data_IF_573964433920
#
_entry.id   IF_573964433920
#
_cell.length_a   1.000
_cell.length_b   1.000
_cell.length_c   1.000
_cell.angle_alpha   90.00
_cell.angle_beta   90.00
_cell.angle_gamma   90.00
#
_symmetry.space_group_name_H-M   'P 1'
#
loop_
_entity.id
_entity.type
_entity.pdbx_description
1 polymer ?
#
# COMPACT_ATOMS: atom_id res chain seq x y z
N UNK A 1 -2.25 -12.23 -15.52
CA UNK A 1 -1.02 -11.14 -16.27
C UNK A 1 -0.64 -10.31 -15.47
N UNK A 2 0.35 -9.88 -15.65
CA UNK A 2 1.01 -8.29 -14.80
C UNK A 2 1.07 -7.53 -15.62
N UNK A 3 0.29 -6.14 -15.43
CA UNK A 3 0.45 -5.47 -16.93
C UNK A 3 0.02 -3.48 -16.53
N UNK A 4 1.07 -2.73 -16.49
CA UNK A 4 0.09 -1.04 -16.26
C UNK A 4 -1.37 -1.24 -16.70
N UNK A 5 -1.93 -0.39 -15.65
CA UNK A 5 -3.20 0.05 -15.70
C UNK A 5 -3.48 1.06 -16.85
N UNK A 6 -4.60 0.96 -17.48
CA UNK A 6 -5.36 1.83 -18.40
C UNK A 6 -6.58 2.43 -17.63
N UNK A 7 -6.77 3.50 -18.34
CA UNK A 7 -7.87 4.35 -18.10
C UNK A 7 -9.58 3.23 -17.86
N UNK A 8 -9.34 2.31 -18.69
CA UNK A 8 -10.84 1.93 -18.60
C UNK A 8 -10.29 1.05 -16.96
N UNK A 9 -9.27 0.34 -16.84
CA UNK A 9 -9.34 -0.49 -15.68
C UNK A 9 -9.78 0.40 -14.05
N UNK A 10 -9.88 1.85 -14.38
CA UNK A 10 -10.27 2.29 -13.17
C UNK A 10 -11.50 1.72 -12.51
N UNK A 11 -12.75 1.46 -12.73
CA UNK A 11 -13.62 0.76 -12.07
C UNK A 11 -13.55 -0.25 -11.56
N UNK A 12 -12.58 -1.30 -12.09
CA UNK A 12 -12.00 -2.68 -11.19
C UNK A 12 -11.50 -2.24 -10.03
N UNK A 13 -10.54 -1.61 -10.38
CA UNK A 13 -9.87 -0.70 -9.82
C UNK A 13 -10.51 -0.06 -8.31
N UNK A 14 -11.07 0.54 -8.67
CA UNK A 14 -12.37 1.10 -7.48
C UNK A 14 -13.40 0.14 -6.61
N UNK A 15 -13.45 -0.78 -7.34
CA UNK A 15 -14.64 -1.76 -6.87
C UNK A 15 -13.34 -2.87 -5.54
N UNK A 16 -12.17 -2.95 -6.35
CA UNK A 16 -11.11 -3.79 -4.97
C UNK A 16 -11.11 -2.69 -3.85
N UNK A 17 -10.73 -1.52 -4.20
CA UNK A 17 -10.49 -0.50 -3.14
C UNK A 17 -12.25 -0.78 -2.25
N UNK A 18 -13.05 -0.96 -3.04
CA UNK A 18 -14.42 -0.28 -2.16
C UNK A 18 -14.76 -1.44 -1.11
N UNK A 19 -14.27 -3.05 -1.79
CA UNK A 19 -14.48 -4.40 -1.34
C UNK A 19 -13.35 -4.36 0.07
N UNK A 20 -12.34 -3.73 -0.05
CA UNK A 20 -11.04 -3.71 1.01
C UNK A 20 -10.82 -2.87 1.86
N UNK A 21 -11.93 -1.53 1.91
CA UNK A 21 -12.10 -0.30 2.29
C UNK A 21 -12.68 -0.57 4.15
N UNK A 22 -11.56 -0.31 5.18
CA UNK A 22 -11.69 -0.03 6.69
C UNK A 22 -12.79 0.76 6.83
N UNK A 23 -14.04 0.00 7.73
CA UNK A 23 -15.22 0.60 7.78
C UNK A 23 -14.64 0.86 9.68
N UNK A 24 -14.50 2.21 9.69
CA UNK A 24 -13.82 2.56 10.81
C UNK A 24 -15.22 2.93 11.67
N UNK A 25 -16.44 2.72 11.53
CA UNK A 25 -17.40 2.95 12.36
C UNK A 25 -17.39 1.62 13.45
N UNK A 26 -17.14 0.38 12.84
CA UNK A 26 -17.32 -1.15 13.26
C UNK A 26 -16.11 -1.56 13.69
N UNK A 27 -15.36 -0.12 14.56
CA UNK A 27 -14.14 -0.52 15.75
C UNK A 27 -14.32 -1.04 16.81
N UNK A 28 -15.35 -0.97 17.05
CA UNK A 28 -15.79 -1.49 18.38
C UNK A 28 -16.68 -2.85 18.28
N UNK A 29 -16.63 -3.10 17.16
CA UNK A 29 -16.71 -4.76 17.12
C UNK A 29 -15.64 -6.00 16.26
N UNK A 30 -15.41 -6.64 17.97
CA UNK A 30 -14.61 -7.47 18.00
C UNK A 30 -14.29 -8.59 16.32
N UNK A 31 -15.16 -8.77 16.03
CA UNK A 31 -15.24 -10.19 15.10
C UNK A 31 -15.48 -9.41 14.18
N UNK A 32 -15.93 -8.13 13.54
CA UNK A 32 -15.04 -7.03 12.68
C UNK A 32 -13.79 -7.30 12.40
N UNK A 33 -13.00 -6.66 13.83
CA UNK A 33 -11.97 -6.20 14.03
C UNK A 33 -10.53 -7.48 13.61
N UNK A 34 -11.12 -8.65 14.08
CA UNK A 34 -10.45 -9.64 14.16
C UNK A 34 -10.07 -10.45 12.78
N UNK A 35 -11.37 -9.85 12.20
CA UNK A 35 -11.50 -10.20 10.54
C UNK A 35 -10.34 -9.44 10.00
N UNK A 36 -11.00 -8.15 9.75
CA UNK A 36 -10.29 -7.45 8.94
C UNK A 36 -8.69 -7.24 8.97
N UNK A 37 -8.36 -7.52 10.67
CA UNK A 37 -6.69 -7.87 10.39
C UNK A 37 -6.15 -8.69 10.06
N UNK A 38 -6.62 -10.00 9.82
CA UNK A 38 -6.21 -11.43 9.45
C UNK A 38 -6.39 -11.32 7.56
N UNK A 39 -7.24 -10.74 7.32
CA UNK A 39 -7.88 -10.43 5.69
C UNK A 39 -7.31 -9.42 5.11
N UNK A 40 -7.00 -8.55 5.52
CA UNK A 40 -6.12 -7.14 5.24
C UNK A 40 -7.23 -6.17 4.84
N UNK A 41 -6.48 -4.99 5.06
CA UNK A 41 -7.62 -3.53 4.51
C UNK A 41 -7.25 -2.34 4.26
N UNK A 42 -7.67 -1.59 3.54
CA UNK A 42 -7.30 -0.35 3.04
C UNK A 42 -7.91 0.90 3.94
N UNK A 43 -7.10 1.71 3.74
CA UNK A 43 -7.56 3.11 4.82
C UNK A 43 -8.02 4.38 3.83
N UNK A 44 -7.39 4.60 2.82
CA UNK A 44 -7.97 5.28 1.93
C UNK A 44 -8.35 4.76 1.13
N UNK A 45 -9.81 5.60 0.63
CA UNK A 45 -10.67 5.21 -0.57
C UNK A 45 -10.67 6.69 -1.57
N UNK A 46 -9.55 7.33 -1.55
CA UNK A 46 -9.72 8.81 -2.31
C UNK A 46 -9.32 8.08 -3.68
N UNK A 47 -9.60 7.44 -4.26
CA UNK A 47 -10.09 7.25 -5.99
C UNK A 47 -10.98 7.77 -6.47
N UNK A 48 -10.63 8.43 -7.07
CA UNK A 48 -11.55 9.36 -8.14
C UNK A 48 -11.64 9.10 -9.88
N UNK A 49 -12.24 9.55 -10.62
CA UNK A 49 -12.09 8.85 -12.19
C UNK A 49 -10.81 10.34 -12.66
N UNK A 50 -10.82 10.94 -11.78
CA UNK A 50 -9.92 12.62 -12.31
C UNK A 50 -8.43 11.99 -11.50
N UNK A 51 -8.48 12.29 -10.11
CA UNK A 51 -7.26 11.73 -9.79
C UNK A 51 -6.70 9.92 -10.52
N UNK A 52 -7.13 9.15 -10.43
CA UNK A 52 -6.96 7.98 -11.23
C UNK A 52 -6.22 8.19 -12.83
N UNK A 53 -7.05 9.13 -13.79
CA UNK A 53 -6.53 9.60 -14.96
C UNK A 53 -5.02 10.72 -15.07
N UNK A 54 -5.25 11.46 -14.10
CA UNK A 54 -3.76 11.97 -13.67
C UNK A 54 -2.58 11.08 -13.31
N UNK A 55 -3.17 10.14 -12.81
CA UNK A 55 -1.64 9.50 -11.55
C UNK A 55 -2.08 7.46 -12.78
N UNK A 56 -2.49 7.30 -13.92
CA UNK A 56 -2.64 5.80 -14.31
C UNK A 56 -1.55 5.07 -14.71
N UNK A 57 -0.02 5.65 -14.89
CA UNK A 57 0.78 5.68 -14.99
C UNK A 57 1.86 4.72 -13.68
N UNK A 58 1.49 5.84 -12.27
CA UNK A 58 1.95 5.12 -11.17
C UNK A 58 0.68 3.16 -10.77
N UNK A 59 -0.11 3.08 -11.79
CA UNK A 59 -1.04 1.71 -10.89
C UNK A 59 -0.17 0.64 -12.03
N UNK A 60 -0.34 -0.77 -11.42
CA UNK A 60 -0.32 -1.81 -11.77
C UNK A 60 -1.36 -2.90 -11.93
N UNK A 61 -1.90 -3.50 -12.57
CA UNK A 61 -2.54 -4.43 -12.36
C UNK A 61 -2.39 -5.95 -12.41
N UNK A 62 -3.43 -6.57 -11.79
CA UNK A 62 -2.58 -8.32 -12.14
C UNK A 62 -4.44 -8.47 -12.04
N UNK A 63 -3.92 -9.53 -13.22
CA UNK A 63 -5.45 -10.43 -14.07
C UNK A 63 -5.47 -11.99 -13.28
N UNK A 64 -6.47 -12.43 -13.22
CA UNK A 64 -6.21 -13.64 -12.72
C UNK A 64 -6.47 -14.54 -13.86
N UNK A 65 -6.51 -15.82 -13.86
CA UNK A 65 -6.71 -17.02 -15.28
C UNK A 65 -8.35 -16.35 -15.73
N UNK A 66 -9.07 -16.10 -15.48
CA UNK A 66 -10.32 -15.53 -15.72
C UNK A 66 -10.20 -14.11 -16.70
N UNK A 67 -9.32 -13.78 -16.90
CA UNK A 67 -8.59 -12.48 -17.52
C UNK A 67 -9.34 -11.48 -16.80
N UNK A 68 -9.80 -11.35 -15.29
CA UNK A 68 -10.26 -10.53 -14.41
C UNK A 68 -9.34 -9.77 -13.46
N UNK A 69 -9.68 -8.28 -13.65
CA UNK A 69 -8.24 -7.63 -12.23
C UNK A 69 -8.43 -8.58 -10.89
N UNK A 70 -7.71 -9.04 -10.22
CA UNK A 70 -8.16 -9.79 -9.27
C UNK A 70 -7.47 -8.78 -8.37
N UNK A 71 -6.52 -8.10 -8.62
CA UNK A 71 -5.25 -7.01 -7.81
C UNK A 71 -4.58 -5.82 -8.50
N UNK A 72 -4.40 -4.19 -7.52
CA UNK A 72 -3.74 -4.46 -7.88
C UNK A 72 -2.17 -3.05 -7.07
N UNK A 73 -1.00 -2.46 -7.65
CA UNK A 73 -0.51 -1.78 -6.55
C UNK A 73 -0.36 -0.38 -7.29
N UNK A 74 -0.19 0.63 -6.36
CA UNK A 74 0.01 1.76 -7.20
C UNK A 74 1.86 2.02 -6.70
N UNK A 75 2.45 2.65 -7.27
CA UNK A 75 3.93 2.58 -7.10
C UNK A 75 4.39 4.28 -7.23
N UNK A 76 4.22 4.85 -6.06
CA UNK A 76 4.77 6.38 -6.06
C UNK A 76 5.69 6.62 -6.05
N UNK A 77 6.31 7.84 -6.69
CA UNK A 77 7.44 8.33 -6.61
C UNK A 77 7.72 9.25 -5.42
N UNK A 78 9.19 9.92 -5.30
CA UNK A 78 9.38 10.39 -4.27
C UNK A 78 9.14 11.61 -4.54
N UNK A 79 8.94 12.34 -5.63
CA UNK A 79 8.15 13.45 -5.64
C UNK A 79 7.10 13.74 -5.42
N UNK A 80 6.31 13.22 -5.57
CA UNK A 80 4.79 12.61 -5.56
C UNK A 80 4.48 12.79 -3.42
N UNK A 81 5.63 12.00 -2.95
CA UNK A 81 5.26 11.80 -1.60
C UNK A 81 6.03 13.33 -1.22
N UNK A 82 7.12 13.86 -1.69
CA UNK A 82 7.34 15.00 -0.76
C UNK A 82 6.44 16.56 -0.83
N UNK A 83 5.44 16.52 -1.19
CA UNK A 83 3.83 17.78 -0.65
C UNK A 83 2.92 16.80 -0.02
N UNK A 84 3.07 15.57 0.34
CA UNK A 84 2.34 14.94 1.29
C UNK A 84 3.20 15.75 3.09
N UNK A 85 1.64 15.76 4.09
CA UNK A 85 2.70 15.92 5.73
C UNK A 85 3.29 14.59 6.11
N UNK A 86 4.86 15.14 5.90
CA UNK A 86 5.94 14.13 6.33
C UNK A 86 5.32 13.78 7.62
N UNK A 87 5.77 12.54 8.08
CA UNK A 87 5.19 11.25 9.19
C UNK A 87 6.46 11.85 9.90
N UNK A 88 5.55 12.11 11.11
CA UNK A 88 6.30 12.52 12.37
C UNK A 88 6.91 11.30 13.40
N UNK A 89 7.97 10.71 12.66
CA UNK A 89 8.64 9.95 13.29
C UNK A 89 9.27 10.03 14.23
N UNK A 90 9.26 8.79 15.41
CA UNK A 90 9.76 8.36 17.03
C UNK A 90 11.08 8.86 16.75
N UNK A 91 12.02 8.89 15.84
CA UNK A 91 13.28 9.29 15.60
C UNK A 91 13.41 10.15 14.55
N UNK A 92 13.76 11.54 14.82
CA UNK A 92 13.74 12.15 13.53
C UNK A 92 15.11 12.54 12.35
N UNK A 93 16.18 12.16 13.42
CA UNK A 93 17.32 11.62 12.57
C UNK A 93 17.16 10.27 11.39
N UNK A 94 17.09 9.57 12.20
CA UNK A 94 16.32 8.50 10.88
C UNK A 94 15.49 8.87 9.93
N UNK A 95 14.57 9.86 9.99
CA UNK A 95 13.30 10.72 9.06
C UNK A 95 14.79 11.54 8.50
N UNK A 96 14.72 12.10 8.58
CA UNK A 96 15.80 13.46 7.99
C UNK A 96 17.06 12.34 7.26
N UNK A 97 17.71 10.86 7.28
CA UNK A 97 18.52 10.05 6.34
C UNK A 97 17.72 9.60 5.46
N UNK A 98 16.10 9.26 5.69
CA UNK A 98 15.40 8.14 4.76
C UNK A 98 14.77 9.00 3.60
N UNK A 99 14.17 10.49 4.67
CA UNK A 99 13.59 10.79 3.36
C UNK A 99 14.58 11.66 1.73
N UNK A 100 16.21 11.80 2.83
CA UNK A 100 17.32 11.93 1.79
C UNK A 100 17.65 11.59 0.63
N UNK A 101 17.28 9.87 0.73
CA UNK A 101 18.17 9.08 -0.04
C UNK A 101 16.49 8.72 -0.85
N UNK A 102 17.45 8.52 -2.63
CA UNK A 102 16.42 8.46 -3.73
C UNK A 102 15.23 7.45 -3.19
N UNK A 103 13.85 6.91 -3.39
CA UNK A 103 13.23 6.02 -2.70
C UNK A 103 11.83 5.83 -3.98
N UNK A 104 11.24 4.89 -3.80
CA UNK A 104 10.38 4.64 -4.77
C UNK A 104 9.00 4.31 -3.09
N UNK A 105 7.32 4.90 -3.44
CA UNK A 105 6.46 4.17 -2.13
C UNK A 105 5.40 3.16 -2.38
N UNK A 106 4.91 2.02 -2.39
CA UNK A 106 4.18 1.41 -2.28
C UNK A 106 3.07 2.04 -1.68
N UNK A 107 2.58 3.11 -2.83
CA UNK A 107 0.94 3.96 -2.06
C UNK A 107 -0.11 2.75 -1.72
N UNK A 108 -0.02 1.44 -2.51
CA UNK A 108 -1.16 0.72 -2.11
C UNK A 108 -1.09 -0.44 -2.90
N UNK A 109 -1.21 -1.74 -1.91
CA UNK A 109 -1.28 -2.90 -2.55
C UNK A 109 -2.69 -3.53 -2.03
N UNK A 110 -3.22 -4.19 -3.37
CA UNK A 110 -4.67 -5.06 -2.97
C UNK A 110 -4.78 -5.86 -3.67
N UNK A 111 -5.10 -7.16 -2.72
CA UNK A 111 -5.53 -8.15 -3.81
C UNK A 111 -6.92 -9.10 -3.18
N UNK A 112 -8.12 -9.08 -4.53
CA UNK A 112 -9.44 -9.78 -4.03
C UNK A 112 -9.26 -10.74 -3.18
N UNK A 113 -9.68 -11.21 -2.12
CA UNK A 113 -9.43 -13.03 -1.49
C UNK A 113 -9.65 -13.89 -2.34
N UNK A 114 -10.69 -13.91 -3.37
CA UNK A 114 -10.52 -15.14 -4.22
C UNK A 114 -9.22 -15.25 -5.45
N UNK A 115 -8.29 -14.20 -5.17
CA UNK A 115 -7.37 -14.59 -6.12
C UNK A 115 -5.67 -14.38 -4.97
N UNK A 116 -6.21 -14.30 -3.81
CA UNK A 116 -4.91 -14.22 -2.73
C UNK A 116 -4.21 -15.38 -2.81
N UNK A 117 -5.00 -16.77 -2.87
CA UNK A 117 -3.96 -17.39 -3.07
C UNK A 117 -3.24 -18.14 -4.44
N UNK A 118 -3.38 -17.32 -6.01
CA UNK A 118 -2.41 -17.49 -6.83
C UNK A 118 -1.26 -16.49 -7.05
N UNK A 119 -0.93 -15.84 -5.55
CA UNK A 119 0.60 -14.99 -5.51
C UNK A 119 0.63 -13.87 -6.22
N UNK A 120 -0.53 -13.50 -6.98
CA UNK A 120 -0.62 -12.23 -7.64
C UNK A 120 -0.25 -11.13 -6.61
N UNK A 121 -0.05 -10.80 -5.50
CA UNK A 121 0.25 -9.95 -4.91
C UNK A 121 1.60 -10.02 -4.82
N UNK A 122 2.35 -10.89 -4.48
CA UNK A 122 3.84 -11.13 -5.09
C UNK A 122 4.37 -10.71 -6.00
N UNK A 123 3.61 -10.85 -7.51
CA UNK A 123 3.72 -10.58 -8.46
C UNK A 123 3.80 -8.89 -9.27
N UNK A 124 2.77 -8.61 -8.57
CA UNK A 124 2.61 -7.01 -8.44
C UNK A 124 3.44 -6.41 -7.68
N UNK A 125 4.29 -7.00 -6.55
CA UNK A 125 5.16 -6.17 -6.21
C UNK A 125 6.70 -6.73 -6.94
N UNK A 126 6.66 -8.03 -7.75
CA UNK A 126 8.13 -7.81 -8.63
C UNK A 126 8.47 -6.84 -9.49
N UNK A 127 6.78 -7.00 -10.16
CA UNK A 127 6.67 -5.36 -11.52
C UNK A 127 7.07 -4.62 -10.62
N UNK A 128 6.98 -3.98 -9.55
CA UNK A 128 6.87 -2.73 -9.14
C UNK A 128 8.15 -2.39 -8.55
N UNK A 129 8.60 -3.42 -8.03
CA UNK A 129 10.25 -3.47 -8.23
C UNK A 129 11.44 -3.17 -9.17
N UNK A 130 10.82 -4.16 -9.87
CA UNK A 130 11.25 -4.11 -11.56
C UNK A 130 11.38 -2.68 -12.06
N UNK A 131 10.16 -1.75 -11.59
CA UNK A 131 10.14 -0.65 -12.38
C UNK A 131 10.78 0.11 -11.47
N UNK A 132 10.94 0.16 -10.19
CA UNK A 132 12.13 0.91 -9.49
C UNK A 132 13.34 0.60 -9.46
N UNK A 133 13.84 -0.18 -10.00
CA UNK A 133 15.34 -0.56 -10.20
C UNK A 133 15.68 0.07 -11.96
N UNK A 134 14.74 0.03 -12.71
CA UNK A 134 14.83 0.49 -13.68
C UNK A 134 15.12 2.18 -14.18
N UNK A 135 14.19 2.55 -12.84
CA UNK A 135 14.63 4.30 -12.53
C UNK A 135 15.83 4.59 -11.50
N UNK A 136 16.53 3.24 -11.17
CA UNK A 136 18.16 3.42 -11.10
C UNK A 136 17.43 3.52 -9.16
N UNK A 137 15.92 3.64 -8.68
CA UNK A 137 15.77 3.90 -7.24
C UNK A 137 16.44 2.96 -6.36
N UNK A 138 17.54 2.76 -5.57
CA UNK A 138 17.62 2.01 -4.42
C UNK A 138 16.79 1.34 -3.10
N UNK A 139 15.61 1.92 -3.22
CA UNK A 139 15.00 1.69 -2.00
C UNK A 139 13.21 2.15 -2.36
N UNK A 140 13.11 0.66 -1.78
CA UNK A 140 11.55 0.68 -1.83
C UNK A 140 10.41 1.03 -0.32
N UNK A 141 9.99 1.65 0.15
CA UNK A 141 8.91 1.97 0.86
C UNK A 141 7.61 1.71 1.11
N UNK A 142 7.05 0.84 2.15
CA UNK A 142 5.81 0.92 2.28
C UNK A 142 5.26 1.23 3.60
N UNK A 143 4.10 1.72 3.93
CA UNK A 143 3.50 2.50 5.11
C UNK A 143 2.44 1.21 5.09
N UNK A 144 2.39 0.62 6.53
CA UNK A 144 1.05 -0.34 7.26
C UNK A 144 0.41 0.29 8.59
N UNK A 145 -0.89 -0.27 8.28
CA UNK A 145 -1.26 0.39 9.65
C UNK A 145 -0.66 -0.35 10.73
N UNK A 146 -0.73 0.64 11.99
CA UNK A 146 -0.46 -0.78 13.32
C UNK A 146 -1.31 -0.41 14.40
N UNK A 147 -1.73 0.77 14.58
CA UNK A 147 -2.43 1.04 15.34
C UNK A 147 -3.75 2.16 14.91
N UNK A 148 -4.85 2.28 15.45
CA UNK A 148 -4.79 1.39 16.51
C UNK A 148 -5.50 -0.08 16.19
N UNK A 149 -6.12 -0.09 15.13
CA UNK A 149 -5.63 -1.51 14.24
C UNK A 149 -4.85 -2.33 13.56
N UNK A 150 -4.11 -3.30 13.65
CA UNK A 150 -3.30 -3.49 12.92
C UNK A 150 -3.18 -4.05 11.84
N UNK A 151 -3.23 -4.29 10.81
CA UNK A 151 -2.91 -4.99 9.65
C UNK A 151 -2.05 -6.37 9.16
N UNK A 152 -2.49 -7.11 10.15
CA UNK A 152 -1.47 -8.39 9.98
C UNK A 152 -1.38 -9.22 9.12
N UNK A 153 -2.29 -8.77 7.95
CA UNK A 153 -1.96 -9.33 6.59
C UNK A 153 -0.98 -8.76 5.92
N UNK A 154 -1.21 -7.49 5.96
CA UNK A 154 -0.08 -6.52 5.38
C UNK A 154 1.20 -6.79 5.90
N UNK A 155 1.46 -6.54 6.87
CA UNK A 155 2.65 -7.17 7.70
C UNK A 155 3.25 -8.21 7.54
N UNK A 156 3.00 -9.29 7.25
CA UNK A 156 3.05 -10.75 6.76
C UNK A 156 3.18 -10.18 5.17
N UNK A 157 2.61 -10.05 4.75
CA UNK A 157 2.78 -9.82 2.56
C UNK A 157 4.19 -9.36 3.04
N UNK A 158 4.65 -8.03 3.60
CA UNK A 158 5.87 -7.51 3.44
C UNK A 158 6.80 -7.87 3.82
N UNK A 159 7.07 -8.42 4.77
CA UNK A 159 7.80 -9.33 5.40
C UNK A 159 8.23 -10.55 5.05
N UNK A 160 7.53 -11.50 4.11
CA UNK A 160 7.70 -12.23 3.35
C UNK A 160 8.25 -11.93 1.86
N UNK A 161 8.02 -10.96 2.08
CA UNK A 161 8.62 -10.03 0.78
C UNK A 161 9.50 -9.43 0.79
N UNK A 162 10.82 -9.49 1.69
CA UNK A 162 11.77 -8.94 2.13
C UNK A 162 11.90 -7.71 2.61
N UNK A 163 10.74 -7.33 2.92
CA UNK A 163 10.67 -5.62 3.82
C UNK A 163 11.04 -5.89 5.09
N UNK A 164 11.69 -4.92 5.87
CA UNK A 164 12.17 -5.27 7.39
C UNK A 164 11.37 -3.64 7.91
N UNK A 165 10.76 -4.05 8.79
CA UNK A 165 10.21 -2.79 10.27
C UNK A 165 11.08 -1.85 10.30
N UNK A 166 10.94 -0.39 9.85
CA UNK A 166 12.20 0.46 9.97
C UNK A 166 11.67 1.72 11.00
N UNK A 167 10.64 1.75 11.04
CA UNK A 167 10.23 2.77 11.97
C UNK A 167 8.38 3.38 12.03
N UNK A 168 8.28 3.58 13.37
CA UNK A 168 6.98 3.53 13.90
C UNK A 168 6.55 5.25 13.83
N UNK A 169 5.46 5.33 13.29
CA UNK A 169 4.95 7.09 13.30
C UNK A 169 4.35 7.05 14.67
N UNK A 170 4.43 8.85 15.17
CA UNK A 170 3.74 8.93 15.86
C UNK A 170 2.44 8.98 16.27
N UNK A 171 1.91 8.79 16.98
CA UNK A 171 0.20 9.09 17.13
C UNK A 171 0.02 10.72 16.60
N UNK A 172 -1.28 10.48 15.62
CA UNK A 172 -1.53 11.36 15.15
C UNK A 172 -3.25 10.95 14.51
N UNK A 173 -4.13 11.88 14.64
CA UNK A 173 -5.23 11.79 14.19
C UNK A 173 -5.60 11.69 12.93
N UNK A 174 -5.90 9.97 12.01
CA UNK A 174 -5.90 9.98 10.99
C UNK A 174 -6.99 9.15 10.63
N UNK A 175 -7.62 9.00 9.23
CA UNK A 175 -8.36 8.37 8.78
C UNK A 175 -9.93 8.07 9.62
N UNK A 176 -10.14 9.06 10.35
CA UNK A 176 -11.16 8.80 11.07
C UNK A 176 -10.63 8.00 12.39
N UNK A 177 -9.73 7.86 12.83
CA UNK A 177 -9.21 7.31 14.22
C UNK A 177 -8.21 8.18 14.43
N UNK A 178 -8.41 7.86 16.15
CA UNK A 178 -7.24 8.62 17.29
C UNK A 178 -6.08 7.78 17.38
N UNK A 179 -5.01 8.31 17.82
CA UNK A 179 -4.16 7.75 18.14
C UNK A 179 -3.70 6.84 17.03
N UNK A 180 -3.80 6.67 16.15
CA UNK A 180 -3.36 6.74 14.34
C UNK A 180 -2.03 6.31 14.43
N UNK A 181 -1.12 5.42 14.14
CA UNK A 181 -0.08 4.90 13.45
C UNK A 181 0.21 4.16 12.25
N UNK A 182 1.01 4.68 11.65
CA UNK A 182 1.34 3.57 10.30
C UNK A 182 3.23 3.05 10.82
N UNK A 183 3.35 1.93 10.86
CA UNK A 183 4.39 0.93 10.58
C UNK A 183 4.92 1.49 9.12
N UNK A 184 6.61 2.07 9.41
CA UNK A 184 7.47 2.27 7.62
C UNK A 184 8.08 0.94 7.40
N UNK A 185 7.89 0.24 6.67
CA UNK A 185 9.14 -0.76 6.38
C UNK A 185 9.80 -0.45 4.95
N UNK A 186 10.95 -0.66 4.81
CA UNK A 186 11.72 -0.45 3.83
C UNK A 186 12.23 -1.84 3.01
N UNK A 187 12.57 -2.12 1.93
CA UNK A 187 13.35 -2.87 0.93
C UNK A 187 14.76 -2.17 0.17
N UNK A 188 15.70 -2.84 0.38
CA UNK A 188 16.75 -2.12 -0.21
C UNK A 188 16.90 -3.42 -1.94
N UNK A 189 16.94 -2.38 -2.58
CA UNK A 189 16.45 -3.08 -4.32
C UNK A 189 18.44 -3.16 -4.51
N UNK A 190 18.91 -4.31 -4.62
CA UNK A 190 20.24 -4.79 -5.33
C UNK A 190 20.16 -4.54 -7.14
#
# INVERSE_FOLDING_TARGET
MIRPATLPDYEAIAGIQQSLALDTTKLEDSDYVERVQQDGFLLNLDINQETFAANVANYIVGETDEGKIGGFLRLDDEQEMAQDERPQWFNPYLAAVYWSLPHANIGKVAVLPSATRQGLGTQLLARAEQLTRERQIPWLYAYVAYKPITNHASIAFHERNGFHALALEQPQSAYNMQDYQGMLYDKKLS
#
